data_IF_674951148504
#
_entry.id   IF_674951148504
#
_cell.length_a   1.000
_cell.length_b   1.000
_cell.length_c   1.000
_cell.angle_alpha   90.00
_cell.angle_beta   90.00
_cell.angle_gamma   90.00
#
_symmetry.space_group_name_H-M   'P 1'
#
loop_
_entity.id
_entity.type
_entity.pdbx_description
1 polymer ?
#
# COMPACT_ATOMS: atom_id res chain seq x y z
N UNK A 1 23.86 22.43 -18.50
CA UNK A 1 22.51 21.66 -18.59
C UNK A 1 23.15 20.29 -18.96
N UNK A 2 22.42 19.82 -17.21
CA UNK A 2 21.95 18.26 -17.20
C UNK A 2 20.68 17.91 -16.40
N UNK A 3 19.98 17.54 -17.05
CA UNK A 3 18.50 16.94 -16.75
C UNK A 3 18.18 15.49 -16.48
N UNK A 4 17.95 15.38 -15.18
CA UNK A 4 16.84 13.74 -15.12
C UNK A 4 17.78 13.23 -14.93
N UNK A 5 17.66 12.23 -13.79
CA UNK A 5 17.32 11.18 -13.24
C UNK A 5 17.16 11.04 -11.50
N UNK A 6 16.38 11.36 -11.64
CA UNK A 6 15.45 10.56 -10.11
C UNK A 6 13.91 10.17 -10.42
N UNK A 7 13.90 9.26 -10.08
CA UNK A 7 12.11 8.36 -9.52
C UNK A 7 12.71 7.62 -7.97
N UNK A 8 12.01 8.19 -7.41
CA UNK A 8 10.69 6.62 -7.29
C UNK A 8 9.90 7.54 -5.51
N UNK A 9 8.61 7.01 -6.19
CA UNK A 9 7.40 7.85 -5.29
C UNK A 9 6.50 6.69 -4.74
N UNK A 10 5.78 6.58 -3.26
CA UNK A 10 4.55 5.54 -3.23
C UNK A 10 3.72 5.05 -3.86
N UNK A 11 3.86 3.73 -4.23
CA UNK A 11 2.57 3.00 -4.48
C UNK A 11 1.62 2.13 -3.04
N UNK A 12 2.17 2.80 -2.16
CA UNK A 12 2.59 1.93 -1.01
C UNK A 12 1.47 2.49 0.06
N UNK A 13 0.38 3.33 -0.59
CA UNK A 13 -0.15 4.02 0.64
C UNK A 13 -2.06 4.82 0.75
N UNK A 14 -2.33 3.57 -0.41
CA UNK A 14 -3.43 4.49 -1.17
C UNK A 14 -4.01 2.88 -1.21
N UNK A 15 -5.51 2.38 -1.01
CA UNK A 15 -6.53 1.26 -0.79
C UNK A 15 -7.95 0.86 0.12
N UNK A 16 -8.48 2.17 0.18
CA UNK A 16 -10.05 1.42 0.79
C UNK A 16 -10.41 1.32 1.94
N UNK A 17 -11.52 1.86 2.35
CA UNK A 17 -12.83 1.30 3.13
C UNK A 17 -13.58 -0.12 3.47
N UNK A 18 -14.11 -0.18 4.29
CA UNK A 18 -14.85 -1.09 5.32
C UNK A 18 -14.06 -2.54 5.74
N UNK A 19 -14.75 -2.81 7.03
CA UNK A 19 -14.65 -4.06 7.60
C UNK A 19 -16.24 -3.93 8.42
N UNK A 20 -16.78 -4.53 8.95
CA UNK A 20 -17.89 -4.35 9.08
C UNK A 20 -18.12 -4.33 10.51
N UNK A 21 -19.08 -3.11 11.08
CA UNK A 21 -19.32 -2.64 12.52
C UNK A 21 -19.48 -3.41 13.85
N UNK A 22 -19.35 -5.11 13.38
CA UNK A 22 -19.69 -6.07 14.37
C UNK A 22 -18.24 -6.78 15.18
N UNK A 23 -16.90 -6.00 14.27
CA UNK A 23 -15.39 -6.26 15.04
C UNK A 23 -15.51 -5.02 16.25
N UNK A 24 -16.53 -4.29 16.58
CA UNK A 24 -16.17 -3.14 17.85
C UNK A 24 -16.42 -3.29 19.05
N UNK A 25 -16.42 -5.00 19.42
CA UNK A 25 -16.29 -5.40 20.60
C UNK A 25 -15.83 -6.84 20.94
N UNK A 26 -15.06 -7.25 20.30
CA UNK A 26 -14.05 -8.03 20.49
C UNK A 26 -12.89 -8.46 21.34
N UNK A 27 -11.88 -7.25 21.53
CA UNK A 27 -10.84 -6.70 21.72
C UNK A 27 -10.66 -6.32 22.80
N UNK A 28 -11.43 -5.89 23.90
CA UNK A 28 -11.20 -5.45 24.86
C UNK A 28 -10.80 -5.98 25.93
N UNK A 29 -10.62 -7.31 26.21
CA UNK A 29 -10.24 -8.55 26.76
C UNK A 29 -9.34 -8.85 26.93
N UNK A 30 -8.17 -8.72 26.14
CA UNK A 30 -6.71 -9.26 26.59
C UNK A 30 -5.75 -8.60 26.57
N UNK A 31 -5.58 -7.37 26.34
CA UNK A 31 -4.00 -6.49 26.39
C UNK A 31 -3.16 -6.93 27.67
N UNK A 32 -2.14 -7.57 27.50
CA UNK A 32 -1.41 -7.84 28.51
C UNK A 32 0.49 -7.27 27.58
N UNK A 33 -0.46 -5.73 27.19
CA UNK A 33 0.81 -5.15 26.41
C UNK A 33 1.84 -4.60 27.12
N UNK A 34 2.96 -5.09 27.00
CA UNK A 34 4.42 -4.61 27.70
C UNK A 34 3.70 -2.91 27.71
N UNK A 35 4.22 -2.25 28.62
CA UNK A 35 4.44 -0.75 28.87
C UNK A 35 5.00 0.12 27.49
N UNK A 36 4.22 0.93 26.75
CA UNK A 36 4.67 1.62 25.71
C UNK A 36 6.41 2.31 26.04
N UNK A 37 7.32 1.77 25.71
CA UNK A 37 8.53 2.84 26.15
C UNK A 37 8.37 3.91 25.84
N UNK A 38 8.73 4.81 26.85
CA UNK A 38 9.33 6.31 26.90
C UNK A 38 9.04 7.16 25.79
N UNK A 39 8.52 7.96 25.15
CA UNK A 39 8.85 8.61 23.83
C UNK A 39 10.11 9.22 23.52
N UNK A 40 10.47 8.78 22.37
CA UNK A 40 11.80 8.78 21.61
C UNK A 40 11.87 10.80 22.30
N UNK A 41 12.98 11.66 22.10
CA UNK A 41 13.66 12.67 22.39
C UNK A 41 12.64 13.73 21.03
N UNK A 42 11.94 14.50 21.44
CA UNK A 42 11.53 15.24 20.40
C UNK A 42 12.31 15.79 19.15
N UNK A 43 12.42 15.63 18.17
CA UNK A 43 13.08 15.93 17.53
C UNK A 43 12.46 17.61 17.09
N UNK A 44 14.04 18.04 16.85
CA UNK A 44 13.80 19.95 16.10
C UNK A 44 12.80 20.68 15.30
N UNK A 45 11.64 21.31 15.59
CA UNK A 45 11.02 21.73 15.02
C UNK A 45 11.15 21.76 13.44
N UNK A 46 10.64 20.96 12.83
CA UNK A 46 11.19 21.12 11.40
C UNK A 46 10.21 21.96 10.39
N UNK A 47 11.23 22.78 9.65
CA UNK A 47 10.30 23.75 8.50
C UNK A 47 9.33 23.04 7.78
N UNK A 48 7.88 23.69 8.29
CA UNK A 48 6.83 23.40 7.94
C UNK A 48 7.33 22.85 5.96
N UNK A 49 6.76 21.87 5.30
CA UNK A 49 6.45 21.30 4.24
C UNK A 49 4.85 22.50 3.28
N UNK A 50 5.40 22.93 2.55
CA UNK A 50 3.83 23.52 1.65
C UNK A 50 3.44 22.71 1.32
N UNK A 51 2.01 22.98 1.42
CA UNK A 51 1.01 21.90 0.49
C UNK A 51 1.24 21.86 -1.19
N UNK A 52 1.20 20.89 -1.29
CA UNK A 52 1.08 20.74 -3.25
C UNK A 52 2.72 20.57 -3.47
N UNK A 53 3.93 20.80 -2.36
CA UNK A 53 5.31 20.65 -2.76
C UNK A 53 5.67 19.65 -3.53
N UNK A 54 6.86 19.37 -4.13
CA UNK A 54 7.76 18.05 -4.09
C UNK A 54 7.97 17.90 -2.51
N UNK A 55 7.58 16.58 -1.97
CA UNK A 55 8.57 16.14 -1.12
C UNK A 55 10.37 16.18 -1.35
N UNK A 56 11.08 16.62 -0.46
CA UNK A 56 12.55 16.66 -0.58
C UNK A 56 13.20 15.01 -0.01
N UNK A 57 14.05 14.87 -0.19
CA UNK A 57 14.57 13.22 -0.06
C UNK A 57 15.03 13.60 1.74
N UNK A 58 15.32 14.15 2.44
CA UNK A 58 14.77 14.24 3.89
C UNK A 58 13.85 14.47 4.58
N UNK A 59 12.57 14.81 4.05
CA UNK A 59 10.82 14.56 4.03
C UNK A 59 10.42 13.64 4.06
N UNK A 60 10.80 12.56 2.36
CA UNK A 60 10.72 11.03 2.33
C UNK A 60 11.57 10.32 3.52
N UNK A 61 12.87 10.98 3.80
CA UNK A 61 12.61 9.70 5.27
C UNK A 61 12.60 9.56 6.05
N UNK A 62 12.36 11.35 6.47
CA UNK A 62 11.45 11.41 7.92
C UNK A 62 9.88 10.56 8.13
N UNK A 63 9.53 10.83 6.84
CA UNK A 63 7.95 9.70 6.63
C UNK A 63 8.68 8.35 7.12
N UNK A 64 9.63 8.00 6.07
CA UNK A 64 9.60 6.48 6.44
C UNK A 64 10.28 6.26 7.73
N UNK A 65 10.97 6.72 8.45
CA UNK A 65 12.03 6.36 9.65
C UNK A 65 10.59 6.27 10.48
N UNK A 66 10.05 7.45 10.69
CA UNK A 66 8.54 7.15 11.48
C UNK A 66 7.70 6.52 11.24
N UNK A 67 7.61 5.97 9.95
CA UNK A 67 6.43 4.51 9.66
C UNK A 67 7.28 3.32 10.49
N UNK A 68 8.08 3.07 9.88
CA UNK A 68 9.24 1.63 10.71
C UNK A 68 9.18 1.88 11.84
N UNK A 69 9.37 3.34 12.66
CA UNK A 69 9.60 3.35 14.08
C UNK A 69 7.75 3.02 14.61
N UNK A 70 6.95 2.66 14.20
CA UNK A 70 5.32 2.82 14.58
C UNK A 70 5.30 1.58 14.34
N UNK A 71 6.17 0.34 13.29
CA UNK A 71 4.99 -0.79 12.72
C UNK A 71 5.07 -1.68 13.45
N UNK A 72 3.42 -2.37 13.51
CA UNK A 72 3.24 -3.45 14.50
C UNK A 72 3.70 -4.63 13.82
N UNK A 73 4.34 -5.28 14.85
CA UNK A 73 5.19 -6.85 14.62
C UNK A 73 4.52 -7.63 13.85
N UNK A 74 2.78 -7.90 14.55
CA UNK A 74 2.51 -8.65 13.46
C UNK A 74 1.93 -8.77 12.05
N UNK A 75 2.27 -7.65 11.09
CA UNK A 75 2.48 -7.32 10.30
C UNK A 75 3.85 -7.90 9.09
N UNK A 76 4.60 -8.63 10.13
CA UNK A 76 6.31 -9.19 9.60
C UNK A 76 6.08 -10.63 9.80
N UNK A 77 6.81 -11.65 8.97
CA UNK A 77 6.82 -12.77 9.08
C UNK A 77 7.99 -13.49 10.69
N UNK A 78 7.34 -13.69 11.83
CA UNK A 78 7.82 -14.18 13.17
C UNK A 78 9.29 -14.37 12.78
N UNK A 79 9.26 -15.71 11.94
CA UNK A 79 10.47 -16.45 11.25
C UNK A 79 10.68 -16.11 9.74
N UNK A 80 11.66 -15.19 9.54
CA UNK A 80 11.91 -14.88 8.04
C UNK A 80 12.31 -15.72 7.16
N UNK A 81 12.09 -16.46 6.62
CA UNK A 81 12.96 -17.35 5.62
C UNK A 81 14.24 -16.95 5.21
N UNK A 82 14.99 -15.79 5.78
CA UNK A 82 15.68 -15.21 5.00
C UNK A 82 16.42 -14.01 6.01
N UNK A 83 17.24 -13.39 5.43
CA UNK A 83 17.50 -12.29 6.67
C UNK A 83 16.71 -11.39 6.80
N UNK A 84 16.30 -11.30 8.22
CA UNK A 84 15.56 -9.66 8.74
C UNK A 84 16.42 -8.48 9.01
N UNK A 85 15.81 -7.28 8.97
CA UNK A 85 16.67 -5.80 9.11
C UNK A 85 15.95 -5.86 10.56
N UNK A 86 17.01 -5.67 11.09
CA UNK A 86 17.29 -5.37 12.49
C UNK A 86 17.95 -3.61 12.92
N UNK A 87 16.99 -3.14 13.70
CA UNK A 87 16.89 -1.58 14.35
C UNK A 87 16.67 -1.82 15.30
N UNK A 88 18.15 -1.15 16.56
CA UNK A 88 18.06 -1.31 17.20
C UNK A 88 17.89 -3.01 18.10
N UNK A 89 16.65 -3.06 19.20
CA UNK A 89 15.90 -4.25 19.68
C UNK A 89 14.99 -4.53 18.63
N UNK A 90 14.64 -4.13 17.87
CA UNK A 90 13.37 -4.65 16.84
C UNK A 90 13.68 -5.46 15.83
N UNK A 91 13.25 -6.62 15.03
CA UNK A 91 13.57 -7.48 13.85
C UNK A 91 12.11 -7.30 12.99
N UNK A 92 12.70 -7.02 11.41
CA UNK A 92 11.67 -7.10 10.61
C UNK A 92 11.86 -8.00 9.87
N UNK A 93 11.08 -8.69 9.62
CA UNK A 93 10.98 -9.97 8.74
C UNK A 93 10.17 -9.24 7.57
N UNK A 94 9.97 -10.63 6.58
CA UNK A 94 8.97 -10.28 5.31
C UNK A 94 7.89 -9.41 5.77
N UNK A 95 7.51 -7.94 5.29
CA UNK A 95 6.50 -7.47 6.07
C UNK A 95 4.97 -8.45 4.77
N UNK A 96 3.91 -9.27 5.51
CA UNK A 96 2.39 -10.01 5.45
C UNK A 96 1.44 -9.22 4.83
N UNK A 97 1.58 -7.77 5.71
CA UNK A 97 0.74 -6.81 5.63
C UNK A 97 -0.20 -6.63 4.31
N UNK A 98 -0.99 -5.66 4.47
CA UNK A 98 -1.70 -5.34 2.91
C UNK A 98 -1.07 -3.92 3.17
N UNK A 99 -2.06 -2.97 2.50
CA UNK A 99 -1.50 -1.53 2.29
C UNK A 99 -2.25 -0.97 3.34
N UNK A 100 -3.17 -1.39 4.00
CA UNK A 100 -3.56 -1.19 4.68
C UNK A 100 -2.38 -1.10 6.42
N UNK A 101 -1.98 -2.02 5.87
CA UNK A 101 -0.68 -2.16 7.26
C UNK A 101 0.47 -1.15 7.21
N UNK A 102 0.29 -0.77 5.69
CA UNK A 102 1.73 0.04 5.72
C UNK A 102 0.88 1.49 6.22
N UNK A 103 -0.47 1.74 5.78
CA UNK A 103 -1.01 3.04 6.10
C UNK A 103 -1.64 3.54 7.61
N UNK A 104 -1.62 2.59 8.26
CA UNK A 104 -2.51 2.29 9.80
C UNK A 104 -1.78 1.74 10.52
N UNK A 105 -1.11 0.89 10.26
CA UNK A 105 -0.25 -0.34 11.67
C UNK A 105 1.01 -0.35 11.27
N UNK A 106 1.84 0.58 10.33
CA UNK A 106 2.62 1.37 10.24
C UNK A 106 3.10 2.93 10.57
N UNK A 107 2.19 3.33 11.03
CA UNK A 107 2.03 4.98 11.42
C UNK A 107 2.26 6.46 10.79
N UNK A 108 1.87 5.94 9.20
CA UNK A 108 2.31 6.49 7.94
C UNK A 108 1.67 7.53 7.71
N UNK A 109 0.14 7.63 8.32
CA UNK A 109 -0.61 8.85 8.17
C UNK A 109 -0.30 9.76 9.95
N UNK A 110 0.34 9.24 10.81
CA UNK A 110 0.72 10.30 12.09
C UNK A 110 2.35 10.63 11.54
N UNK A 111 2.66 9.72 10.73
CA UNK A 111 4.12 10.65 10.07
C UNK A 111 3.84 11.81 8.83
N UNK A 112 3.07 11.72 8.20
CA UNK A 112 2.69 12.69 7.60
C UNK A 112 1.88 14.18 8.43
N UNK A 113 0.96 13.88 8.98
CA UNK A 113 0.99 15.01 9.96
C UNK A 113 1.85 15.62 10.55
N UNK A 114 2.74 14.95 11.06
CA UNK A 114 4.22 15.27 11.28
C UNK A 114 5.29 16.09 11.06
N UNK A 115 4.52 16.12 9.63
CA UNK A 115 5.39 16.93 8.34
C UNK A 115 4.94 18.16 8.37
N UNK A 116 3.86 18.19 8.48
CA UNK A 116 2.53 19.29 8.25
C UNK A 116 2.26 20.03 9.41
N UNK A 117 3.06 19.91 10.73
CA UNK A 117 3.51 20.37 12.35
C UNK A 117 1.48 20.32 12.35
N UNK A 118 1.11 19.14 12.29
CA UNK A 118 -0.62 18.81 12.56
C UNK A 118 -0.80 18.02 13.29
N UNK A 119 -1.94 18.07 14.03
CA UNK A 119 -2.71 16.71 14.60
C UNK A 119 -2.27 15.35 14.10
N UNK A 120 -2.04 14.46 14.45
CA UNK A 120 -2.40 13.02 13.52
C UNK A 120 -3.72 12.64 13.94
N UNK A 121 -5.06 12.53 12.81
CA UNK A 121 -6.12 11.93 13.16
C UNK A 121 -5.73 10.63 13.94
N UNK A 122 -7.00 10.18 14.69
CA UNK A 122 -7.03 8.69 15.33
C UNK A 122 -7.88 7.77 14.76
N UNK A 123 -8.32 8.86 13.83
CA UNK A 123 -9.23 7.97 12.62
C UNK A 123 -8.60 7.50 11.84
N UNK A 124 -8.08 5.77 12.04
CA UNK A 124 -7.41 5.11 10.93
C UNK A 124 -7.57 5.36 9.55
N UNK A 125 -8.98 5.90 9.15
CA UNK A 125 -9.57 5.95 7.82
C UNK A 125 -9.32 7.36 7.66
N UNK A 126 -9.21 8.13 8.18
CA UNK A 126 -8.41 9.64 7.80
C UNK A 126 -7.68 10.03 7.71
N UNK A 127 -7.22 10.08 6.04
CA UNK A 127 -6.26 10.34 4.83
C UNK A 127 -6.10 11.96 4.65
N UNK A 128 -6.96 12.76 5.75
CA UNK A 128 -6.59 14.27 5.49
C UNK A 128 -4.70 14.93 5.62
N UNK A 129 -3.94 14.58 6.29
CA UNK A 129 -2.95 14.79 6.25
C UNK A 129 -1.70 14.32 4.96
N UNK A 130 -2.44 13.35 4.01
CA UNK A 130 -1.57 12.99 3.06
C UNK A 130 -2.18 13.86 1.65
N UNK A 131 -3.42 14.65 1.82
CA UNK A 131 -4.01 15.05 0.85
C UNK A 131 -3.66 16.55 1.37
N UNK A 132 -3.81 16.47 2.23
CA UNK A 132 -2.50 17.88 2.34
C UNK A 132 -1.11 18.10 2.22
N UNK A 133 -0.46 17.06 1.95
CA UNK A 133 0.74 17.70 1.60
C UNK A 133 0.99 16.94 0.09
N UNK A 134 -0.08 16.74 -0.48
CA UNK A 134 -0.84 16.28 -1.86
C UNK A 134 -0.90 17.50 -2.55
N UNK A 135 -1.82 18.56 -1.71
CA UNK A 135 -2.87 19.80 -2.27
C UNK A 135 -3.72 18.84 -3.09
N UNK A 136 -4.14 17.92 -3.17
CA UNK A 136 -5.34 16.94 -3.65
C UNK A 136 -5.57 15.96 -2.18
N UNK A 137 -7.20 15.75 -2.05
CA UNK A 137 -7.99 14.77 -1.92
C UNK A 137 -7.28 13.50 -2.33
N UNK A 138 -7.62 12.68 -0.97
CA UNK A 138 -6.80 11.14 -1.51
C UNK A 138 -7.75 10.35 -2.19
N UNK A 139 -9.15 10.62 -1.79
CA UNK A 139 -10.14 9.99 -2.15
C UNK A 139 -11.03 10.90 -2.67
N UNK A 140 -12.14 10.35 -3.72
CA UNK A 140 -13.35 11.00 -4.52
C UNK A 140 -13.94 10.16 -3.71
N UNK A 141 -15.08 11.53 -3.58
CA UNK A 141 -16.47 11.82 -3.03
C UNK A 141 -17.10 10.27 -3.31
N UNK A 142 -18.35 9.87 -2.89
CA UNK A 142 -18.74 8.76 -3.19
C UNK A 142 -19.15 9.16 -4.79
N UNK A 143 -19.50 8.45 -5.59
CA UNK A 143 -20.30 8.67 -6.79
C UNK A 143 -21.54 8.54 -6.95
N UNK A 144 -22.73 8.71 -5.82
CA UNK A 144 -24.16 8.45 -5.53
C UNK A 144 -24.07 7.06 -4.98
N UNK A 145 -23.38 6.27 -4.72
CA UNK A 145 -23.16 5.18 -3.75
C UNK A 145 -23.37 5.85 -2.29
N UNK A 146 -24.06 4.51 -1.22
CA UNK A 146 -23.97 5.07 -0.26
C UNK A 146 -22.29 5.32 0.38
N UNK A 147 -21.85 5.57 1.00
CA UNK A 147 -21.25 5.55 1.79
C UNK A 147 -20.94 4.34 2.43
N UNK A 148 -21.12 3.17 2.76
CA UNK A 148 -20.94 1.75 3.03
C UNK A 148 -20.40 1.02 1.60
N UNK A 149 -20.87 1.60 0.44
CA UNK A 149 -20.47 0.75 -0.89
C UNK A 149 -19.61 1.47 -1.28
N UNK A 150 -19.04 2.45 -1.11
CA UNK A 150 -17.95 3.07 -1.72
C UNK A 150 -16.83 2.23 -1.04
N UNK A 151 -16.43 1.30 -2.18
CA UNK A 151 -14.81 0.90 -1.77
C UNK A 151 -13.72 2.12 -2.01
N UNK A 152 -13.72 3.37 -1.63
CA UNK A 152 -13.05 4.51 -1.68
C UNK A 152 -12.29 4.76 -3.01
N UNK A 153 -13.31 5.29 -3.84
CA UNK A 153 -12.77 5.74 -5.15
C UNK A 153 -11.55 6.68 -4.62
N UNK A 154 -10.22 6.28 -5.57
CA UNK A 154 -9.03 7.36 -5.11
C UNK A 154 -9.18 8.17 -6.57
N UNK A 155 -8.41 9.77 -5.71
CA UNK A 155 -8.00 10.68 -6.71
C UNK A 155 -6.95 9.89 -7.67
N UNK A 156 -6.91 10.06 -8.93
CA UNK A 156 -5.74 9.90 -10.02
C UNK A 156 -4.57 11.12 -9.79
N UNK A 157 -4.99 12.26 -9.35
CA UNK A 157 -3.89 13.15 -9.56
C UNK A 157 -3.17 12.72 -7.78
N UNK A 158 -3.69 12.37 -7.14
CA UNK A 158 -3.17 11.86 -5.60
C UNK A 158 -2.27 10.60 -5.62
N UNK A 159 -2.70 9.70 -6.76
CA UNK A 159 -1.70 8.47 -7.22
C UNK A 159 -0.65 9.16 -7.69
N UNK A 160 -1.25 9.61 -8.67
CA UNK A 160 0.20 10.47 -9.67
C UNK A 160 1.37 11.56 -8.58
N UNK A 161 1.11 12.00 -7.60
CA UNK A 161 1.24 12.74 -6.88
C UNK A 161 2.58 11.85 -5.86
N UNK A 162 1.50 10.52 -5.51
CA UNK A 162 2.15 9.85 -5.22
C UNK A 162 3.36 8.83 -5.33
N UNK A 163 3.69 8.70 -6.77
CA UNK A 163 4.67 7.80 -7.54
C UNK A 163 5.00 9.03 -7.79
N UNK A 164 5.44 10.31 -7.67
CA UNK A 164 6.15 11.11 -7.70
C UNK A 164 7.22 11.55 -6.54
N UNK A 165 6.42 11.64 -5.61
CA UNK A 165 6.96 11.65 -4.31
C UNK A 165 7.45 11.52 -2.87
N UNK A 166 7.31 9.65 -3.18
CA UNK A 166 6.73 8.95 -1.80
C UNK A 166 7.81 7.74 -1.89
N UNK A 167 8.71 6.87 -3.02
CA UNK A 167 9.55 5.98 -3.25
C UNK A 167 10.76 6.16 -2.92
N UNK A 168 11.50 5.54 -1.78
CA UNK A 168 12.48 6.38 -1.39
C UNK A 168 13.84 6.11 -2.41
N UNK A 169 15.23 6.87 -2.60
CA UNK A 169 16.09 6.47 -3.51
C UNK A 169 16.62 5.06 -3.58
N UNK A 170 17.25 3.90 -3.91
CA UNK A 170 17.39 2.70 -3.10
C UNK A 170 19.05 2.65 -2.51
N UNK A 171 19.58 3.91 -2.84
CA UNK A 171 20.81 4.30 -1.71
C UNK A 171 20.60 5.30 -0.76
N UNK A 172 19.40 5.70 -0.53
CA UNK A 172 19.37 6.39 0.44
C UNK A 172 19.25 5.67 2.00
N UNK A 173 19.50 6.24 2.89
CA UNK A 173 19.75 5.88 4.24
C UNK A 173 18.40 5.61 5.31
N UNK A 174 17.95 4.73 5.43
CA UNK A 174 16.72 4.23 6.36
C UNK A 174 17.25 3.70 7.70
N UNK A 175 17.55 3.99 8.79
CA UNK A 175 18.12 3.94 10.01
C UNK A 175 19.20 3.08 10.34
N UNK A 176 20.07 3.43 9.30
CA UNK A 176 21.42 2.88 9.32
C UNK A 176 21.55 1.99 8.26
N UNK A 177 20.62 2.05 6.90
CA UNK A 177 20.75 0.66 6.21
C UNK A 177 20.05 1.18 4.89
N UNK A 178 20.28 1.22 3.74
CA UNK A 178 20.21 1.40 2.65
C UNK A 178 18.45 0.93 2.82
N UNK A 179 17.84 1.64 1.70
CA UNK A 179 16.27 1.59 1.40
C UNK A 179 16.68 -0.28 0.59
N UNK A 180 17.39 0.17 -0.56
CA UNK A 180 17.42 -1.48 -1.52
C UNK A 180 17.38 -2.82 -0.28
N UNK A 181 18.07 -2.37 1.07
CA UNK A 181 18.12 -3.73 1.76
C UNK A 181 16.66 -4.12 2.60
N UNK A 182 15.95 -2.72 2.50
CA UNK A 182 14.95 -2.94 3.38
C UNK A 182 13.77 -3.33 2.13
N UNK A 183 13.93 -2.92 0.31
CA UNK A 183 12.55 -3.23 -0.59
C UNK A 183 13.14 -4.45 0.06
N UNK A 184 14.65 -5.65 -0.50
CA UNK A 184 14.61 -6.80 -0.35
C UNK A 184 14.06 -7.66 0.52
N UNK A 185 14.20 -7.26 1.69
CA UNK A 185 14.51 -8.37 2.70
C UNK A 185 12.83 -8.33 3.42
N UNK A 186 12.03 -6.82 3.01
CA UNK A 186 10.34 -6.58 4.46
C UNK A 186 9.74 -6.84 2.70
N UNK A 187 9.53 -5.64 1.72
CA UNK A 187 8.90 -4.98 0.98
C UNK A 187 8.85 -5.99 -0.17
N UNK A 188 9.63 -6.94 -0.93
CA UNK A 188 9.72 -7.56 -1.86
C UNK A 188 8.21 -8.07 -3.09
N UNK A 189 8.03 -9.32 -1.30
CA UNK A 189 6.66 -9.85 -1.44
C UNK A 189 5.95 -9.18 -1.68
N UNK A 190 5.56 -8.14 -1.12
CA UNK A 190 4.15 -7.46 -1.30
C UNK A 190 4.19 -6.89 -2.57
N UNK A 191 5.10 -5.95 -3.48
CA UNK A 191 5.54 -5.52 -4.72
C UNK A 191 5.10 -6.67 -5.41
N UNK A 192 5.96 -7.90 -5.46
CA UNK A 192 5.70 -9.07 -6.13
C UNK A 192 4.36 -9.30 -6.43
N UNK A 193 3.55 -9.97 -5.25
CA UNK A 193 2.67 -10.10 -5.22
C UNK A 193 1.47 -9.12 -6.00
N UNK A 194 1.91 -7.80 -5.78
CA UNK A 194 0.56 -6.97 -6.03
C UNK A 194 0.73 -6.93 -7.50
N UNK A 195 2.14 -7.38 -8.62
CA UNK A 195 2.27 -7.37 -10.19
C UNK A 195 2.01 -8.10 -10.60
N UNK A 196 1.76 -9.48 -9.41
CA UNK A 196 1.86 -10.65 -10.19
C UNK A 196 -0.20 -10.95 -10.36
N UNK A 197 -0.74 -10.64 -9.12
CA UNK A 197 -2.46 -10.34 -9.55
C UNK A 197 -2.68 -8.99 -10.35
N UNK A 198 -2.04 -8.12 -10.91
CA UNK A 198 -1.99 -6.65 -12.10
C UNK A 198 -2.48 -8.03 -13.02
N UNK A 199 -1.11 -8.63 -13.11
CA UNK A 199 -0.90 -9.55 -14.72
C UNK A 199 -2.09 -10.32 -14.76
N UNK A 200 -2.35 -11.02 -13.58
CA UNK A 200 -3.23 -12.38 -13.30
C UNK A 200 -4.61 -11.64 -14.10
N UNK A 201 -5.36 -10.55 -13.46
CA UNK A 201 -6.72 -9.69 -13.48
C UNK A 201 -6.46 -8.96 -15.04
N UNK A 202 -5.45 -8.93 -16.12
CA UNK A 202 -5.33 -8.70 -17.29
C UNK A 202 -5.36 -10.02 -18.11
N UNK A 203 -4.46 -10.80 -18.03
CA UNK A 203 -4.26 -11.74 -18.92
C UNK A 203 -5.25 -13.25 -18.40
N UNK A 204 -5.72 -13.39 -17.10
CA UNK A 204 -6.28 -14.30 -17.05
C UNK A 204 -8.07 -14.29 -16.91
N UNK A 205 -8.36 -12.98 -16.74
CA UNK A 205 -9.78 -12.71 -16.20
C UNK A 205 -10.21 -11.48 -17.21
N UNK A 206 -11.58 -12.07 -17.82
CA UNK A 206 -12.65 -10.98 -18.03
C UNK A 206 -12.58 -9.91 -17.79
N UNK A 207 -11.68 -8.81 -17.01
CA UNK A 207 -12.17 -7.77 -16.35
C UNK A 207 -13.26 -7.37 -16.27
N UNK A 208 -14.01 -7.00 -17.54
CA UNK A 208 -15.13 -6.49 -18.02
C UNK A 208 -16.46 -6.97 -17.22
N UNK A 209 -16.46 -8.04 -17.40
CA UNK A 209 -17.38 -9.23 -16.62
C UNK A 209 -17.30 -9.70 -15.22
N UNK A 210 -15.75 -9.41 -14.80
CA UNK A 210 -15.44 -10.00 -13.24
C UNK A 210 -16.15 -8.05 -12.30
N UNK A 211 -15.86 -7.04 -13.39
CA UNK A 211 -16.12 -6.14 -12.52
C UNK A 211 -17.66 -5.82 -12.53
N UNK A 212 -18.54 -5.96 -13.56
CA UNK A 212 -19.43 -6.15 -13.32
C UNK A 212 -20.31 -6.85 -12.52
N UNK A 213 -19.74 -8.40 -12.28
CA UNK A 213 -20.22 -9.21 -11.27
C UNK A 213 -19.69 -9.05 -9.66
N UNK A 214 -18.40 -8.34 -9.76
CA UNK A 214 -18.63 -7.65 -8.46
C UNK A 214 -19.56 -6.33 -7.72
N UNK A 215 -19.71 -5.36 -8.85
CA UNK A 215 -20.46 -4.94 -8.14
C UNK A 215 -22.16 -5.11 -7.82
N UNK A 216 -22.49 -5.87 -8.97
CA UNK A 216 -23.85 -6.69 -8.63
C UNK A 216 -23.71 -7.14 -7.40
N UNK A 217 -22.64 -7.86 -6.87
CA UNK A 217 -22.63 -8.69 -5.62
C UNK A 217 -22.46 -7.97 -4.55
N UNK A 218 -21.44 -6.56 -4.87
CA UNK A 218 -21.81 -5.80 -3.48
C UNK A 218 -23.15 -4.59 -3.09
N UNK A 219 -23.96 -5.01 -4.25
CA UNK A 219 -25.11 -4.25 -3.82
C UNK A 219 -26.15 -5.44 -3.23
N UNK A 220 -25.67 -6.70 -3.22
CA UNK A 220 -26.45 -7.35 -2.76
C UNK A 220 -26.51 -7.55 -0.97
N UNK A 221 -27.75 -7.81 -0.21
CA UNK A 221 -27.35 -8.04 1.35
C UNK A 221 -26.41 -8.97 1.75
N UNK A 222 -25.60 -8.45 2.97
CA UNK A 222 -24.73 -9.56 3.39
C UNK A 222 -23.48 -9.99 2.51
N UNK A 223 -23.14 -8.53 1.95
CA UNK A 223 -22.11 -9.14 1.25
C UNK A 223 -20.42 -8.68 1.56
N UNK A 224 -20.60 -9.90 1.74
CA UNK A 224 -18.43 -9.56 2.20
C UNK A 224 -17.66 -9.88 1.19
N UNK A 225 -17.11 -8.56 1.21
CA UNK A 225 -16.01 -8.92 0.05
C UNK A 225 -15.20 -9.30 -0.09
N UNK A 226 -14.47 -9.71 1.43
CA UNK A 226 -13.54 -10.55 1.27
C UNK A 226 -13.63 -12.24 0.97
N UNK A 227 -15.06 -12.92 1.69
CA UNK A 227 -15.35 -14.12 1.26
C UNK A 227 -15.64 -14.47 0.03
N UNK A 228 -16.13 -13.37 -0.99
CA UNK A 228 -16.64 -13.04 -2.20
C UNK A 228 -15.41 -13.40 -3.04
N UNK A 229 -13.77 -12.86 -1.96
CA UNK A 229 -13.10 -12.67 -3.24
C UNK A 229 -12.25 -14.35 -2.49
N UNK A 230 -12.23 -14.49 -2.06
CA UNK A 230 -11.64 -16.14 -1.38
C UNK A 230 -12.46 -17.05 -2.38
N UNK A 231 -13.96 -17.37 -2.30
CA UNK A 231 -14.18 -18.10 -2.87
C UNK A 231 -14.31 -18.44 -4.41
N UNK A 232 -13.71 -17.03 -4.78
CA UNK A 232 -13.53 -17.00 -6.34
C UNK A 232 -12.12 -17.58 -7.15
N UNK A 233 -11.16 -16.57 -6.33
CA UNK A 233 -9.95 -16.29 -6.58
C UNK A 233 -9.31 -17.35 -5.69
N UNK A 234 -9.44 -18.33 -4.59
CA UNK A 234 -8.82 -18.79 -3.21
C UNK A 234 -8.18 -19.72 -4.08
N UNK A 235 -6.69 -19.97 -3.88
CA UNK A 235 -5.84 -20.99 -5.14
C UNK A 235 -5.16 -19.94 -5.78
N UNK A 236 -5.56 -18.62 -6.66
CA UNK A 236 -4.72 -18.03 -7.24
C UNK A 236 -3.90 -17.38 -6.97
N UNK A 237 -2.30 -17.72 -7.52
CA UNK A 237 -1.12 -17.23 -6.86
C UNK A 237 -0.38 -17.69 -6.19
N UNK A 238 -0.83 -19.68 -5.77
CA UNK A 238 -0.24 -20.03 -4.42
C UNK A 238 1.31 -20.04 -3.88
N UNK A 239 1.87 -19.14 -4.98
CA UNK A 239 3.63 -19.20 -4.65
C UNK A 239 3.62 -18.10 -3.62
N UNK A 240 2.37 -16.93 -3.08
CA UNK A 240 2.79 -15.85 -2.39
C UNK A 240 1.32 -16.25 -1.29
N UNK A 241 0.98 -17.58 -1.22
CA UNK A 241 0.29 -18.16 0.14
C UNK A 241 0.99 -18.12 0.95
N UNK A 242 -0.05 -16.85 1.79
CA UNK A 242 0.77 -17.04 3.53
C UNK A 242 -0.45 -17.50 4.29
N UNK A 243 -0.37 -18.46 5.59
CA UNK A 243 -1.86 -18.34 6.38
C UNK A 243 -2.32 -17.21 6.63
N UNK A 244 -3.60 -17.04 6.49
CA UNK A 244 -4.79 -16.15 7.57
C UNK A 244 -4.35 -16.12 9.25
N UNK A 245 -4.15 -14.69 9.53
CA UNK A 245 -4.23 -14.46 10.65
C UNK A 245 -5.13 -13.07 11.04
N UNK A 246 -5.60 -13.06 9.93
CA UNK A 246 -6.36 -11.14 10.18
C UNK A 246 -5.96 -10.45 9.79
N UNK A 247 -4.53 -10.47 9.60
CA UNK A 247 -3.40 -8.83 9.29
C UNK A 247 -2.78 -9.49 8.09
N UNK A 248 -2.91 -10.42 7.39
CA UNK A 248 -2.09 -11.20 6.54
C UNK A 248 -2.58 -10.76 4.99
N UNK A 249 -1.96 -10.39 4.02
CA UNK A 249 -2.37 -9.92 2.77
C UNK A 249 -2.58 -11.05 1.83
N UNK A 250 -3.08 -11.89 1.24
CA UNK A 250 -3.38 -12.90 0.33
C UNK A 250 -3.53 -12.30 -0.71
N UNK A 251 -3.32 -13.43 -1.70
CA UNK A 251 -3.70 -13.48 -3.46
C UNK A 251 -4.89 -12.59 -3.88
N UNK A 252 -5.92 -13.45 -3.07
CA UNK A 252 -7.58 -13.16 -3.28
C UNK A 252 -7.80 -11.72 -3.07
N UNK A 253 -6.95 -10.90 -1.59
CA UNK A 253 -7.18 -9.42 -1.75
C UNK A 253 -6.08 -8.58 -2.33
N UNK A 254 -4.99 -8.75 -2.94
CA UNK A 254 -4.33 -8.23 -4.20
C UNK A 254 -5.20 -8.17 -5.40
N UNK A 255 -5.55 -9.26 -5.54
CA UNK A 255 -6.31 -9.18 -7.04
C UNK A 255 -8.00 -8.44 -6.99
N UNK A 256 -8.87 -8.56 -5.66
CA UNK A 256 -9.90 -7.33 -5.26
C UNK A 256 -9.34 -6.44 -5.15
N UNK A 257 -8.16 -6.20 -5.32
CA UNK A 257 -7.56 -4.57 -5.10
C UNK A 257 -7.68 -3.96 -6.76
N UNK A 258 -7.09 -4.95 -7.46
CA UNK A 258 -7.26 -4.56 -8.94
C UNK A 258 -8.46 -4.45 -9.39
N UNK A 259 -9.63 -5.31 -9.06
CA UNK A 259 -11.18 -5.26 -9.65
C UNK A 259 -11.28 -3.59 -9.25
N UNK A 260 -11.63 -3.38 -7.87
CA UNK A 260 -12.08 -1.88 -7.63
C UNK A 260 -11.05 -0.78 -8.21
N UNK A 261 -9.67 -1.06 -8.20
CA UNK A 261 -8.68 -0.20 -9.56
C UNK A 261 -9.25 0.13 -11.21
N UNK A 262 -10.06 -0.91 -11.04
CA UNK A 262 -10.67 -0.64 -12.35
C UNK A 262 -11.65 0.04 -12.43
N UNK A 263 -12.58 -0.03 -11.41
CA UNK A 263 -13.94 0.67 -11.21
C UNK A 263 -13.88 1.74 -11.23
N UNK A 264 -12.57 2.49 -10.47
CA UNK A 264 -12.39 3.55 -10.03
C UNK A 264 -11.36 4.25 -11.34
N UNK A 265 -11.36 3.88 -11.98
CA UNK A 265 -9.85 4.35 -13.20
C UNK A 265 -8.94 4.41 -12.69
N UNK A 266 -8.22 3.94 -11.60
CA UNK A 266 -6.86 4.20 -10.87
C UNK A 266 -6.28 3.08 -11.46
N UNK A 267 -6.38 2.34 -11.71
CA UNK A 267 -5.75 1.21 -12.38
C UNK A 267 -4.62 1.34 -12.88
N UNK A 268 -4.60 1.95 -13.92
CA UNK A 268 -3.37 1.92 -14.74
C UNK A 268 -2.31 2.93 -13.82
N UNK A 269 -2.49 4.25 -13.55
CA UNK A 269 -1.93 4.50 -12.25
C UNK A 269 -1.33 3.87 -11.24
N UNK A 270 -1.90 3.18 -10.66
CA UNK A 270 -1.00 2.60 -9.97
C UNK A 270 -0.36 1.49 -10.48
N UNK A 271 -0.87 0.36 -11.99
CA UNK A 271 0.17 -0.41 -12.68
C UNK A 271 1.59 0.42 -12.87
N UNK A 272 1.59 2.29 -13.44
CA UNK A 272 2.67 2.78 -13.72
C UNK A 272 3.60 2.83 -12.53
N UNK A 273 3.37 3.08 -11.44
CA UNK A 273 4.15 3.46 -10.02
C UNK A 273 4.72 2.44 -9.51
N UNK A 274 4.04 0.46 -10.19
CA UNK A 274 4.77 -0.32 -9.59
C UNK A 274 5.67 -0.61 -10.38
N UNK A 275 5.49 -0.16 -12.13
CA UNK A 275 6.72 -0.31 -12.69
C UNK A 275 7.72 0.47 -12.47
N UNK A 276 7.37 1.24 -12.00
CA UNK A 276 8.66 2.44 -11.74
C UNK A 276 9.52 2.27 -9.83
N UNK A 277 8.76 1.57 -8.81
CA UNK A 277 8.94 0.56 -7.58
C UNK A 277 10.16 -0.76 -8.88
N UNK A 278 9.69 -0.99 -9.48
CA UNK A 278 10.42 -2.43 -10.75
C UNK A 278 11.78 -2.22 -10.68
N UNK A 279 11.55 -1.29 -11.98
CA UNK A 279 12.64 -0.34 -12.54
C UNK A 279 13.65 -0.03 -11.93
N UNK A 280 13.57 0.42 -10.75
CA UNK A 280 14.33 0.81 -9.30
C UNK A 280 14.78 -0.32 -8.60
N UNK A 281 14.29 -1.31 -7.99
CA UNK A 281 14.77 -1.95 -7.07
C UNK A 281 15.02 -3.56 -7.32
N UNK A 282 13.94 -3.70 -8.23
CA UNK A 282 14.06 -5.32 -8.48
C UNK A 282 13.82 -5.26 -10.22
N UNK A 283 14.52 -4.90 -10.84
CA UNK A 283 14.60 -4.79 -12.62
C UNK A 283 14.72 -6.15 -13.37
N UNK A 284 15.73 -6.91 -12.81
CA UNK A 284 15.44 -8.52 -12.89
C UNK A 284 14.70 -9.31 -13.25
N UNK A 285 13.59 -9.15 -11.62
CA UNK A 285 12.38 -9.42 -12.01
C UNK A 285 11.64 -9.14 -12.76
N UNK A 286 11.68 -7.86 -12.93
CA UNK A 286 10.68 -6.75 -13.80
C UNK A 286 10.45 -7.45 -15.31
N UNK A 287 11.66 -7.62 -15.89
CA UNK A 287 12.27 -8.19 -16.82
C UNK A 287 11.50 -9.39 -17.31
N UNK A 288 11.68 -10.53 -15.95
CA UNK A 288 11.02 -11.73 -16.47
C UNK A 288 9.56 -11.34 -16.73
N UNK A 289 9.02 -10.51 -15.57
CA UNK A 289 7.74 -10.51 -15.21
C UNK A 289 7.01 -10.19 -16.85
N UNK A 290 7.86 -8.98 -17.42
CA UNK A 290 7.73 -8.68 -18.94
C UNK A 290 7.55 -9.62 -19.98
N UNK A 291 8.37 -10.44 -19.62
CA UNK A 291 8.57 -11.72 -20.62
C UNK A 291 7.45 -12.79 -20.47
N UNK A 292 6.61 -12.97 -19.20
CA UNK A 292 5.43 -13.82 -19.05
C UNK A 292 3.92 -13.29 -20.22
N UNK A 293 4.22 -11.88 -20.09
CA UNK A 293 3.03 -11.20 -20.71
C UNK A 293 3.15 -11.31 -22.07
N UNK A 294 2.24 -12.15 -22.82
CA UNK A 294 1.62 -12.47 -24.13
C UNK A 294 1.75 -10.78 -24.58
N UNK A 295 2.55 -10.58 -25.41
CA UNK A 295 2.39 -9.26 -26.38
C UNK A 295 0.94 -9.08 -26.91
N UNK A 296 -0.01 -7.65 -26.09
CA UNK A 296 -0.97 -7.65 -26.05
C UNK A 296 -0.77 -7.33 -28.25
N UNK A 297 -1.96 -8.43 -28.13
CA UNK A 297 -2.59 -8.79 -29.79
C UNK A 297 -3.20 -7.60 -30.05
N UNK A 298 -3.02 -6.35 -30.52
CA UNK A 298 -3.26 -5.12 -30.79
C UNK A 298 -4.42 -5.24 -31.96
N UNK A 299 -5.33 -5.84 -31.23
CA UNK A 299 -6.85 -5.95 -32.26
C UNK A 299 -7.04 -4.19 -32.73
N UNK A 300 -6.23 -4.09 -33.98
CA UNK A 300 -6.62 -2.99 -34.92
C UNK A 300 -7.88 -2.41 -34.55
N UNK A 301 -8.61 -0.92 -34.18
CA UNK A 301 -9.75 -0.17 -34.07
C UNK A 301 -10.10 -0.46 -35.44
N UNK A 302 -11.38 -0.89 -35.99
CA UNK A 302 -12.27 -1.03 -36.52
C UNK A 302 -13.18 0.12 -36.72
#
# INVERSE_FOLDING_TARGET
MSKRFWLAGILLSVLVAWVPGHLRGADAAADGRPPVAAPSPTPAPATSTAPGSSLSRDEVNRLYTAMIGEAYECMFEEKPRGEAVRIRRRRFGTFLGGIRGLTLYMGLNKAAAGLLNATASEDFYDMTAFGRLAAVPVYLPPAGLPARDDFGRYNPAFVRWARQNLIPDPEDDLLGTRFRIWYNRVFARFFRLMAASYLFTRNQMDLATVRQDYLAASQGEGFEALSWLERRYGGALDEFFVPRNGTNFLPEMAIGFWIRRSLDGTDAEFAAGLQDVFRRYDPKWFQRLQKQVPAATTTPDR
#
